data_IF_032755124806
#
_entry.id   IF_032755124806
#
_cell.length_a   1.000
_cell.length_b   1.000
_cell.length_c   1.000
_cell.angle_alpha   90.00
_cell.angle_beta   90.00
_cell.angle_gamma   90.00
#
_symmetry.space_group_name_H-M   'P 1'
#
loop_
_entity.id
_entity.type
_entity.pdbx_description
1 polymer ?
#
# COMPACT_ATOMS: atom_id res chain seq x y z
N UNK A 1 29.16 10.44 -17.23
CA UNK A 1 28.07 10.01 -16.71
C UNK A 1 27.93 8.49 -16.90
N UNK A 2 28.06 7.45 -15.95
CA UNK A 2 28.09 6.21 -15.94
C UNK A 2 26.19 6.50 -16.22
N UNK A 3 25.72 5.80 -16.91
CA UNK A 3 24.35 4.91 -17.26
C UNK A 3 24.44 3.99 -16.13
N UNK A 4 23.19 4.50 -15.16
CA UNK A 4 23.00 3.06 -14.27
C UNK A 4 21.87 1.98 -14.77
N UNK A 5 22.83 1.18 -14.31
CA UNK A 5 22.41 -0.12 -15.45
C UNK A 5 20.29 -0.94 -14.90
N UNK A 6 19.55 -0.68 -15.99
CA UNK A 6 18.24 -0.81 -15.63
C UNK A 6 18.14 -2.54 -14.21
N UNK A 7 19.87 -3.08 -14.17
CA UNK A 7 19.67 -3.87 -12.73
C UNK A 7 19.82 -3.30 -11.54
N UNK A 8 20.19 -2.04 -11.40
CA UNK A 8 20.84 -1.01 -10.05
C UNK A 8 19.36 -0.30 -9.94
N UNK A 9 18.45 -0.27 -10.25
CA UNK A 9 17.27 0.44 -10.35
C UNK A 9 16.48 -0.07 -8.89
N UNK A 10 15.24 0.05 -7.79
CA UNK A 10 14.68 -0.23 -6.77
C UNK A 10 13.16 -0.66 -7.86
N UNK A 11 13.47 -1.83 -7.43
CA UNK A 11 11.43 -2.41 -7.78
C UNK A 11 10.32 -1.97 -7.59
N UNK A 12 10.03 -0.90 -7.72
CA UNK A 12 9.07 0.15 -7.04
C UNK A 12 7.62 -0.47 -7.28
N UNK A 13 6.86 -0.55 -6.19
CA UNK A 13 4.76 -0.12 -6.71
C UNK A 13 4.77 0.26 -5.65
N UNK A 14 3.34 1.41 -6.16
CA UNK A 14 2.84 2.08 -5.61
C UNK A 14 1.55 1.20 -5.30
N UNK A 15 1.17 1.59 -3.65
CA UNK A 15 0.03 1.33 -3.35
C UNK A 15 -0.87 2.42 -2.87
N UNK A 16 -2.28 2.07 -2.72
CA UNK A 16 -3.67 3.13 -2.31
C UNK A 16 -4.23 2.52 -1.38
N UNK A 17 -4.81 3.20 -0.49
CA UNK A 17 -5.62 2.96 0.50
C UNK A 17 -6.58 4.22 0.58
N UNK A 18 -7.77 3.09 0.24
CA UNK A 18 -9.22 3.90 0.39
C UNK A 18 -10.09 3.37 1.66
N UNK A 19 -9.98 3.82 2.48
CA UNK A 19 -10.83 3.65 4.01
C UNK A 19 -11.95 4.79 4.28
N UNK A 20 -10.88 5.77 4.09
CA UNK A 20 -12.03 6.97 4.79
C UNK A 20 -12.60 8.30 3.84
N UNK A 21 -12.11 7.93 2.42
CA UNK A 21 -12.63 8.50 1.46
C UNK A 21 -12.12 8.46 0.29
N UNK A 22 -13.03 8.44 -0.99
CA UNK A 22 -12.36 8.15 -2.24
C UNK A 22 -11.37 9.78 -2.67
N UNK A 23 -11.48 10.74 -1.81
CA UNK A 23 -10.80 11.88 -2.45
C UNK A 23 -9.01 12.04 -2.61
N UNK A 24 -9.07 12.58 -3.83
CA UNK A 24 -7.42 12.55 -4.34
C UNK A 24 -7.18 11.08 -5.18
N UNK A 25 -8.29 9.97 -5.34
CA UNK A 25 -7.88 8.88 -6.35
C UNK A 25 -7.80 9.38 -7.37
N UNK A 26 -8.50 10.80 -7.80
CA UNK A 26 -8.57 11.31 -9.45
C UNK A 26 -6.94 11.86 -9.45
N UNK A 27 -6.56 12.29 -8.68
CA UNK A 27 -5.28 12.87 -8.61
C UNK A 27 -3.93 12.02 -8.43
N UNK A 28 -4.05 10.72 -8.42
CA UNK A 28 -3.09 9.68 -8.10
C UNK A 28 -3.31 9.38 -9.51
N UNK A 29 -4.45 8.83 -10.06
CA UNK A 29 -4.82 8.13 -11.26
C UNK A 29 -4.15 8.83 -12.43
N UNK A 30 -4.54 10.29 -12.18
CA UNK A 30 -3.89 11.31 -12.96
C UNK A 30 -2.40 11.33 -13.81
N UNK A 31 -1.85 11.13 -12.12
CA UNK A 31 -0.22 11.38 -12.40
C UNK A 31 0.80 9.93 -12.78
N UNK A 32 -0.50 9.19 -12.14
CA UNK A 32 0.48 7.05 -12.57
C UNK A 32 -0.12 7.32 -14.05
N UNK A 33 -1.15 7.81 -14.67
CA UNK A 33 -1.22 7.78 -16.29
C UNK A 33 -0.47 8.62 -16.92
N UNK A 34 -0.03 9.54 -16.70
CA UNK A 34 0.98 10.39 -17.56
C UNK A 34 2.64 10.31 -17.16
N UNK A 35 2.74 8.68 -16.47
CA UNK A 35 3.62 8.06 -16.42
C UNK A 35 3.57 6.69 -17.05
N UNK A 36 2.62 6.22 -17.41
CA UNK A 36 2.21 5.25 -17.99
C UNK A 36 2.34 3.83 -16.71
N UNK A 37 1.71 4.28 -15.66
CA UNK A 37 1.80 3.46 -14.68
C UNK A 37 0.51 2.88 -14.15
N UNK A 38 0.23 2.13 -13.15
CA UNK A 38 -0.63 1.31 -12.88
C UNK A 38 -0.38 1.30 -11.09
N UNK A 39 -1.55 1.39 -10.21
CA UNK A 39 -1.07 1.20 -8.52
C UNK A 39 -1.54 -0.33 -7.99
N UNK A 40 -1.68 -0.47 -6.80
CA UNK A 40 -2.35 -1.69 -6.57
C UNK A 40 -3.10 -0.88 -5.69
N UNK A 41 -4.54 -0.68 -5.55
CA UNK A 41 -5.37 -0.01 -4.87
C UNK A 41 -6.28 -0.59 -3.87
N UNK A 42 -6.07 -0.76 -2.48
CA UNK A 42 -6.45 -1.33 -1.35
C UNK A 42 -7.77 -0.23 -0.60
N UNK A 43 -9.43 -1.27 -1.15
CA UNK A 43 -10.27 -0.23 -0.79
C UNK A 43 -11.23 -1.56 0.09
N UNK A 44 -11.72 -0.30 1.01
CA UNK A 44 -12.77 -0.87 1.74
C UNK A 44 -14.25 -1.18 0.73
N UNK A 45 -15.33 -2.09 1.71
CA UNK A 45 -16.40 -2.86 0.65
C UNK A 45 -17.37 -1.72 0.68
N UNK A 46 -17.41 -0.94 1.82
CA UNK A 46 -18.24 0.47 1.81
C UNK A 46 -18.23 1.54 0.54
N UNK A 47 -16.65 1.86 0.50
CA UNK A 47 -16.39 2.97 -0.48
C UNK A 47 -16.68 2.35 -1.85
N UNK A 48 -15.83 1.10 -1.93
CA UNK A 48 -16.48 0.12 -3.24
C UNK A 48 -17.23 -0.04 -3.56
N UNK A 49 -18.20 -0.34 -2.76
CA UNK A 49 -19.85 -0.40 -3.33
C UNK A 49 -20.28 0.77 -3.59
N UNK A 50 -20.10 1.71 -2.93
CA UNK A 50 -20.69 3.05 -3.16
C UNK A 50 -20.15 3.98 -4.43
N UNK A 51 -18.75 3.70 -4.99
CA UNK A 51 -18.11 4.18 -5.93
C UNK A 51 -17.73 3.29 -7.34
N UNK A 52 -18.75 2.26 -7.55
CA UNK A 52 -18.40 1.20 -8.33
C UNK A 52 -17.83 1.31 -9.18
N UNK A 53 -18.48 2.61 -9.85
CA UNK A 53 -18.16 2.75 -11.22
C UNK A 53 -16.65 3.31 -11.77
N UNK A 54 -16.67 3.95 -10.48
CA UNK A 54 -14.97 4.65 -10.53
C UNK A 54 -14.34 3.17 -9.96
N UNK A 55 -14.52 2.90 -9.21
CA UNK A 55 -13.15 1.15 -8.88
C UNK A 55 -13.44 0.20 -10.23
N UNK A 56 -14.60 -0.05 -10.92
CA UNK A 56 -14.57 -0.43 -12.42
C UNK A 56 -13.70 0.41 -13.07
N UNK A 57 -14.13 1.29 -13.53
CA UNK A 57 -13.43 2.01 -14.20
C UNK A 57 -11.80 1.84 -13.97
N UNK A 58 -11.36 2.13 -13.23
CA UNK A 58 -10.03 2.19 -12.50
C UNK A 58 -9.40 0.69 -12.93
N UNK A 59 -10.24 -0.83 -12.11
CA UNK A 59 -9.78 -1.69 -12.47
C UNK A 59 -9.74 -2.09 -14.60
N UNK A 60 -10.36 -1.54 -15.19
CA UNK A 60 -10.77 -1.34 -16.88
C UNK A 60 -9.20 -0.69 -17.49
N UNK A 61 -8.87 0.05 -16.76
CA UNK A 61 -7.40 0.73 -16.49
C UNK A 61 -6.08 0.19 -16.22
N UNK A 62 -6.45 -1.14 -15.63
CA UNK A 62 -4.97 -1.88 -15.39
C UNK A 62 -4.57 -1.56 -13.60
N UNK A 63 -5.41 -0.95 -12.99
CA UNK A 63 -5.20 -1.56 -11.86
C UNK A 63 -5.19 -2.00 -10.82
N UNK A 64 -4.65 -3.13 -10.26
CA UNK A 64 -4.96 -3.76 -9.70
C UNK A 64 -6.06 -3.52 -7.80
N UNK A 65 -7.32 -3.68 -8.31
CA UNK A 65 -8.10 -3.98 -7.16
C UNK A 65 -7.68 -5.08 -6.02
N UNK A 66 -7.07 -4.15 -4.60
CA UNK A 66 -7.66 -4.95 -3.68
C UNK A 66 -8.47 -4.95 -2.56
N UNK A 67 -9.37 -5.51 -2.22
CA UNK A 67 -10.25 -5.55 -1.01
C UNK A 67 -9.33 -5.85 0.38
N UNK A 68 -10.08 -4.85 1.53
CA UNK A 68 -9.31 -4.85 2.35
C UNK A 68 -10.80 -4.95 3.50
N UNK A 69 -10.58 -6.23 4.27
CA UNK A 69 -11.71 -6.18 5.44
C UNK A 69 -11.63 -5.23 6.36
N UNK A 70 -13.01 -4.88 6.42
CA UNK A 70 -13.64 -3.93 7.53
C UNK A 70 -13.66 -4.56 8.73
N UNK A 71 -14.01 -3.77 10.15
CA UNK A 71 -13.71 -4.38 11.67
C UNK A 71 -12.19 -4.21 12.24
N UNK A 72 -12.03 -5.40 13.42
CA UNK A 72 -11.13 -5.14 13.75
C UNK A 72 -9.91 -5.89 13.20
N UNK A 73 -8.66 -6.19 13.47
CA UNK A 73 -7.96 -6.78 13.49
C UNK A 73 -8.16 -7.90 13.47
N UNK A 74 -6.93 -9.01 12.33
CA UNK A 74 -7.37 -10.39 12.30
C UNK A 74 -6.72 -10.52 13.50
N UNK A 75 -5.73 -10.50 14.02
CA UNK A 75 -5.01 -11.11 15.12
C UNK A 75 -5.70 -11.44 15.97
N UNK A 76 -6.10 -13.07 16.70
CA UNK A 76 -6.81 -13.51 17.57
C UNK A 76 -8.29 -13.67 17.04
N UNK A 77 -8.85 -13.44 15.72
CA UNK A 77 -10.56 -13.51 15.24
C UNK A 77 -10.31 -15.04 15.19
N UNK A 78 -11.46 -15.31 15.59
CA UNK A 78 -11.74 -16.86 14.71
C UNK A 78 -11.66 -17.04 13.57
N UNK A 79 -11.70 -18.31 13.36
CA UNK A 79 -11.20 -18.93 11.59
C UNK A 79 -12.38 -18.09 11.06
N UNK A 80 -13.62 -18.53 11.46
CA UNK A 80 -14.78 -18.98 10.83
C UNK A 80 -15.06 -17.38 10.67
N UNK A 81 -14.60 -16.19 11.63
CA UNK A 81 -15.49 -14.61 11.33
C UNK A 81 -14.01 -14.16 10.16
N UNK A 82 -12.91 -14.59 10.35
CA UNK A 82 -11.75 -13.89 9.47
C UNK A 82 -12.36 -14.64 7.69
N UNK A 83 -13.06 -15.80 7.76
CA UNK A 83 -13.53 -16.65 6.60
C UNK A 83 -14.24 -15.92 5.96
N UNK A 84 -15.18 -15.89 6.49
CA UNK A 84 -16.60 -15.08 6.24
C UNK A 84 -16.61 -13.49 5.98
N UNK A 85 -15.58 -13.16 6.31
CA UNK A 85 -15.52 -10.99 5.84
C UNK A 85 -14.61 -11.27 4.64
N UNK A 86 -13.81 -12.37 4.59
CA UNK A 86 -12.64 -12.37 3.28
C UNK A 86 -13.45 -12.59 2.32
N UNK A 87 -14.81 -14.01 2.35
CA UNK A 87 -15.47 -13.62 1.27
C UNK A 87 -16.18 -12.91 1.13
N UNK A 88 -16.93 -12.32 1.99
CA UNK A 88 -17.90 -10.64 1.24
C UNK A 88 -16.89 -10.05 0.95
N UNK A 89 -15.72 -9.72 1.35
CA UNK A 89 -14.61 -8.79 0.59
C UNK A 89 -14.66 -9.31 -0.88
N UNK A 90 -13.93 -10.36 -0.64
CA UNK A 90 -13.37 -10.82 -2.18
C UNK A 90 -14.96 -11.12 -3.06
N UNK A 91 -16.13 -11.26 -2.89
CA UNK A 91 -17.18 -11.63 -3.67
C UNK A 91 -17.63 -9.88 -4.36
N UNK A 92 -17.43 -8.94 -3.16
CA UNK A 92 -17.48 -7.29 -3.54
C UNK A 92 -17.22 -6.89 -4.28
N UNK A 93 -15.17 -7.39 -4.57
CA UNK A 93 -14.61 -6.84 -5.61
C UNK A 93 -14.84 -7.38 -6.70
N UNK A 94 -15.36 -8.63 -7.12
CA UNK A 94 -15.12 -9.41 -8.11
C UNK A 94 -16.16 -8.88 -9.07
N UNK A 95 -17.47 -8.45 -7.67
CA UNK A 95 -18.37 -7.90 -8.32
C UNK A 95 -18.05 -6.66 -9.25
N UNK A 96 -17.65 -6.30 -8.49
CA UNK A 96 -17.62 -4.56 -8.99
C UNK A 96 -16.76 -4.73 -10.16
N UNK A 97 -15.56 -5.25 -10.24
CA UNK A 97 -14.59 -5.34 -11.39
C UNK A 97 -14.44 -5.89 -12.24
N UNK A 98 -15.31 -7.08 -12.16
CA UNK A 98 -15.26 -8.19 -13.01
C UNK A 98 -14.22 -8.95 -13.49
N UNK A 99 -13.17 -8.64 -12.47
CA UNK A 99 -11.95 -9.56 -12.32
C UNK A 99 -11.94 -10.22 -11.07
N UNK A 100 -11.04 -11.60 -10.91
CA UNK A 100 -11.05 -12.36 -9.52
C UNK A 100 -9.95 -11.18 -8.75
N UNK A 101 -10.55 -11.07 -7.43
CA UNK A 101 -9.31 -10.33 -6.50
C UNK A 101 -8.33 -11.39 -6.48
N UNK A 102 -7.17 -10.80 -6.36
CA UNK A 102 -6.10 -11.45 -6.11
C UNK A 102 -5.22 -11.45 -4.76
N UNK A 103 -5.41 -10.22 -4.06
CA UNK A 103 -4.63 -9.37 -3.18
C UNK A 103 -5.73 -8.92 -1.93
N UNK A 104 -5.51 -9.19 -0.31
CA UNK A 104 -5.91 -8.72 0.21
C UNK A 104 -6.02 -8.16 1.56
N UNK A 105 -6.11 -7.46 2.01
CA UNK A 105 -5.67 -6.59 3.35
C UNK A 105 -6.36 -6.59 4.34
N UNK A 106 -6.05 -6.35 5.50
CA UNK A 106 -7.19 -6.34 6.29
C UNK A 106 -6.48 -4.77 7.70
N UNK A 107 -7.40 -4.40 8.54
CA UNK A 107 -6.83 -3.66 9.39
C UNK A 107 -5.58 -3.51 10.09
N UNK A 108 -4.44 -2.53 9.68
CA UNK A 108 -3.22 -2.68 10.33
C UNK A 108 -2.32 -3.41 9.90
N UNK A 109 -2.78 -4.37 8.55
CA UNK A 109 -2.13 -5.01 8.06
C UNK A 109 -2.17 -6.56 8.39
N UNK A 110 -3.30 -6.97 9.39
CA UNK A 110 -2.97 -7.76 10.64
C UNK A 110 -3.26 -9.11 9.82
N UNK A 111 -2.86 -10.18 10.21
CA UNK A 111 -2.72 -11.72 9.74
C UNK A 111 -2.11 -12.54 10.76
N UNK A 112 -3.05 -13.69 10.61
CA UNK A 112 -2.47 -14.93 11.38
C UNK A 112 -2.31 -16.24 10.70
N UNK A 113 -2.49 -17.17 10.95
CA UNK A 113 -2.62 -18.21 10.42
C UNK A 113 -3.91 -18.73 9.97
N UNK A 114 -4.96 -18.27 10.75
CA UNK A 114 -6.12 -18.34 10.08
C UNK A 114 -6.31 -17.94 9.03
N UNK A 115 -5.78 -16.56 8.89
CA UNK A 115 -6.09 -15.43 7.51
C UNK A 115 -5.32 -16.19 6.44
N UNK A 116 -4.28 -17.11 6.80
CA UNK A 116 -3.59 -18.00 5.67
C UNK A 116 -4.25 -19.15 5.29
N UNK A 117 -4.84 -19.84 5.98
CA UNK A 117 -5.91 -21.01 6.09
C UNK A 117 -7.07 -20.11 4.85
N UNK A 118 -7.33 -19.44 5.39
CA UNK A 118 -8.75 -18.44 5.25
C UNK A 118 -8.64 -18.24 3.59
N UNK A 119 -7.48 -17.32 3.67
CA UNK A 119 -7.23 -16.77 1.94
C UNK A 119 -6.69 -17.84 1.05
N UNK A 120 -6.02 -19.56 1.56
CA UNK A 120 -5.68 -20.58 0.88
C UNK A 120 -6.94 -21.18 0.49
N UNK A 121 -8.50 -21.32 1.16
CA UNK A 121 -9.22 -21.94 0.95
C UNK A 121 -10.07 -21.24 0.13
N UNK A 122 -10.18 -19.81 -0.02
CA UNK A 122 -10.80 -19.05 -1.29
C UNK A 122 -10.07 -18.80 -2.18
N UNK A 123 -8.84 -19.13 -2.36
CA UNK A 123 -8.37 -19.27 -3.87
C UNK A 123 -7.78 -17.79 -4.10
N UNK A 124 -7.05 -17.25 -2.76
CA UNK A 124 -6.99 -15.82 -2.46
C UNK A 124 -5.06 -15.82 -2.68
N UNK A 125 -4.75 -15.26 -4.27
CA UNK A 125 -2.89 -15.04 -4.02
C UNK A 125 -1.99 -14.50 -3.27
N UNK A 126 -2.90 -13.43 -2.50
CA UNK A 126 -1.92 -12.93 -1.76
C UNK A 126 -2.64 -12.21 -0.43
N UNK A 127 -1.96 -12.21 0.40
CA UNK A 127 -2.31 -11.05 1.67
C UNK A 127 -1.40 -9.97 1.80
N UNK A 128 -1.45 -8.82 1.93
CA UNK A 128 -1.04 -7.65 2.60
C UNK A 128 -0.64 -8.00 4.21
N UNK A 129 0.40 -7.64 4.45
CA UNK A 129 1.44 -7.67 5.57
C UNK A 129 1.76 -6.89 6.13
N UNK A 130 1.59 -6.14 7.48
CA UNK A 130 3.23 -5.19 7.77
C UNK A 130 4.01 -5.91 8.05
N UNK A 131 5.33 -5.41 7.65
CA UNK A 131 6.92 -5.86 6.96
C UNK A 131 7.68 -5.80 8.42
N UNK A 132 8.52 -6.42 8.69
CA UNK A 132 9.48 -6.39 9.39
C UNK A 132 10.91 -5.73 9.57
N UNK A 133 10.83 -5.75 8.13
CA UNK A 133 12.53 -5.84 6.97
C UNK A 133 12.84 -3.89 6.52
N UNK A 134 12.24 -3.14 7.62
CA UNK A 134 12.86 -1.69 7.28
C UNK A 134 12.04 -1.37 5.68
N UNK A 135 12.95 -0.39 5.21
CA UNK A 135 12.31 0.21 3.93
C UNK A 135 12.24 -1.07 2.81
N UNK A 136 12.93 -2.02 3.02
CA UNK A 136 12.42 -3.05 1.68
C UNK A 136 11.06 -3.77 1.88
N UNK A 137 10.27 -3.89 0.87
CA UNK A 137 9.20 -4.77 0.60
C UNK A 137 9.86 -6.14 0.49
N UNK A 138 9.03 -7.26 1.40
CA UNK A 138 8.95 -8.92 0.88
C UNK A 138 8.00 -9.45 0.51
N UNK A 139 7.85 -10.68 -0.44
CA UNK A 139 7.36 -11.25 -0.40
C UNK A 139 7.57 -12.74 0.08
N UNK A 140 6.63 -13.46 0.93
CA UNK A 140 6.55 -14.91 1.41
C UNK A 140 5.96 -15.77 0.75
N UNK A 141 6.48 -17.19 0.69
CA UNK A 141 5.77 -18.06 0.55
C UNK A 141 5.90 -18.82 2.10
N UNK A 142 4.62 -19.19 2.53
CA UNK A 142 4.62 -20.43 3.77
C UNK A 142 4.90 -21.77 2.94
N UNK A 143 5.73 -22.76 3.31
CA UNK A 143 5.48 -23.95 2.96
C UNK A 143 3.69 -24.67 3.08
N UNK A 144 3.19 -24.16 4.13
CA UNK A 144 1.93 -25.24 4.33
C UNK A 144 0.43 -24.71 3.38
N UNK A 145 0.66 -23.38 2.87
CA UNK A 145 -0.12 -22.54 2.05
C UNK A 145 0.10 -22.12 0.97
N UNK A 146 -0.51 -21.99 -0.53
CA UNK A 146 -0.43 -21.69 -1.58
C UNK A 146 -0.52 -19.94 -1.34
N UNK A 147 -1.23 -19.96 -0.36
CA UNK A 147 -1.37 -18.06 -0.40
C UNK A 147 0.42 -17.14 -0.11
N UNK A 148 0.51 -16.37 -0.71
CA UNK A 148 1.65 -15.59 -0.62
C UNK A 148 1.14 -14.51 0.43
N UNK A 149 2.51 -13.95 1.18
CA UNK A 149 2.32 -12.67 1.99
C UNK A 149 3.19 -11.58 1.47
N UNK A 150 2.68 -10.37 0.95
CA UNK A 150 3.28 -9.33 0.60
C UNK A 150 3.76 -8.35 2.01
N UNK A 151 4.78 -8.49 2.25
CA UNK A 151 5.17 -7.31 3.50
C UNK A 151 5.42 -6.19 3.16
N UNK A 152 4.75 -4.92 3.43
CA UNK A 152 4.80 -3.63 3.00
C UNK A 152 6.22 -3.30 3.65
N UNK A 153 6.62 -2.24 3.05
CA UNK A 153 8.01 -1.03 3.76
C UNK A 153 7.48 -0.73 5.00
N UNK A 154 7.85 -1.02 5.92
CA UNK A 154 8.14 -0.40 7.21
C UNK A 154 9.36 0.29 7.72
N UNK A 155 8.93 1.77 8.10
CA UNK A 155 10.38 2.38 8.63
C UNK A 155 9.93 2.77 10.00
N UNK A 156 10.87 2.85 10.76
CA UNK A 156 11.34 3.42 12.53
C UNK A 156 11.07 4.78 12.35
N UNK A 157 10.01 5.56 12.81
CA UNK A 157 9.95 7.07 12.56
C UNK A 157 9.68 7.56 14.66
N UNK A 158 10.85 7.79 14.62
CA UNK A 158 11.61 8.94 16.17
C UNK A 158 11.65 7.54 17.35
N UNK A 159 11.07 7.82 18.14
CA UNK A 159 10.17 7.00 19.32
C UNK A 159 8.75 6.82 19.06
N UNK A 160 8.45 6.96 18.09
CA UNK A 160 6.61 6.40 17.68
C UNK A 160 6.51 5.16 17.48
N UNK A 161 7.89 4.47 17.25
CA UNK A 161 7.56 3.34 16.23
C UNK A 161 7.76 2.81 14.84
N UNK A 162 6.95 1.69 14.87
CA UNK A 162 7.76 1.33 12.95
C UNK A 162 6.19 1.58 12.75
N UNK A 163 6.13 2.43 11.50
CA UNK A 163 5.29 2.51 10.56
C UNK A 163 5.57 1.92 8.84
N UNK A 164 4.16 1.74 8.26
CA UNK A 164 4.29 1.90 6.90
C UNK A 164 5.35 2.85 6.33
N UNK A 165 5.38 2.65 5.15
CA UNK A 165 6.07 3.81 4.14
C UNK A 165 4.80 4.09 3.34
N UNK A 166 3.96 5.46 4.34
CA UNK A 166 3.02 5.95 3.89
C UNK A 166 2.72 7.24 5.11
N UNK A 167 1.87 8.12 4.34
CA UNK A 167 1.94 9.23 4.44
C UNK A 167 0.85 9.01 5.79
N UNK A 168 -0.20 8.24 5.64
CA UNK A 168 -1.31 8.63 6.69
C UNK A 168 -0.71 7.78 8.20
N UNK A 169 0.21 6.70 7.83
CA UNK A 169 1.18 6.50 9.28
C UNK A 169 1.94 7.10 9.03
N UNK A 170 2.15 7.94 9.15
CA UNK A 170 3.59 9.21 9.69
C UNK A 170 3.25 10.17 10.09
N UNK A 171 2.09 10.91 9.34
CA UNK A 171 1.11 11.85 10.03
C UNK A 171 0.46 11.69 11.31
N UNK A 172 0.19 10.57 11.42
CA UNK A 172 -0.86 10.11 12.60
C UNK A 172 0.52 9.60 14.00
N UNK A 173 2.05 9.94 13.36
CA UNK A 173 2.84 9.71 14.35
C UNK A 173 3.55 10.95 14.63
N UNK A 174 2.95 11.95 14.37
CA UNK A 174 3.03 13.43 14.09
C UNK A 174 4.38 13.82 13.12
N UNK A 175 4.75 13.00 12.22
CA UNK A 175 5.11 13.51 10.83
C UNK A 175 4.12 14.87 10.32
N UNK A 176 5.81 16.03 9.95
CA UNK A 176 5.28 17.05 9.18
C UNK A 176 5.15 16.43 7.69
N UNK A 177 4.72 16.74 6.67
CA UNK A 177 5.08 16.55 5.09
C UNK A 177 6.68 16.56 4.71
N UNK A 178 7.11 17.85 5.61
CA UNK A 178 8.71 17.58 5.09
C UNK A 178 9.99 16.44 5.89
N UNK A 179 9.23 15.82 7.05
CA UNK A 179 9.74 14.70 7.68
C UNK A 179 9.45 13.29 6.95
N UNK A 180 8.19 13.71 5.96
CA UNK A 180 7.83 12.53 5.57
C UNK A 180 8.68 12.20 3.85
N UNK A 181 8.82 13.44 3.45
CA UNK A 181 9.78 14.00 2.24
C UNK A 181 11.37 13.29 2.59
N UNK A 182 11.61 13.88 3.35
CA UNK A 182 12.87 13.65 4.01
C UNK A 182 13.29 11.79 4.43
N UNK A 183 12.44 11.19 4.74
CA UNK A 183 12.11 9.67 5.60
C UNK A 183 11.83 8.60 3.41
N UNK A 184 10.93 9.41 2.61
CA UNK A 184 11.05 8.71 1.51
C UNK A 184 12.39 8.85 0.73
N UNK A 185 12.74 9.95 0.64
CA UNK A 185 13.74 10.13 -0.11
C UNK A 185 15.24 9.32 0.70
N UNK A 186 15.29 9.19 1.97
CA UNK A 186 16.22 8.29 2.72
C UNK A 186 16.21 6.85 2.46
N UNK A 187 15.11 6.24 2.56
CA UNK A 187 14.24 5.38 2.22
C UNK A 187 14.67 4.58 0.90
N UNK A 188 14.79 5.48 -0.70
CA UNK A 188 15.40 5.38 -1.16
C UNK A 188 16.84 5.93 -1.79
N UNK A 189 17.53 6.32 -0.52
CA UNK A 189 19.04 6.32 -1.00
C UNK A 189 19.74 4.92 -0.48
N UNK A 190 18.56 4.34 0.67
CA UNK A 190 19.44 3.03 1.07
C UNK A 190 19.20 2.06 -0.09
N UNK A 191 18.71 2.27 -1.09
CA UNK A 191 18.66 1.04 -1.96
C UNK A 191 18.02 0.12 -2.08
N UNK A 192 17.11 -0.33 -0.99
CA UNK A 192 16.41 -1.38 -1.47
C UNK A 192 16.51 -1.96 -2.41
N UNK A 193 16.54 -3.35 -2.55
CA UNK A 193 16.16 -4.49 -4.12
C UNK A 193 14.36 -4.19 -4.28
N UNK A 194 13.57 -3.79 -3.35
CA UNK A 194 12.29 -3.84 -3.51
C UNK A 194 11.48 -2.76 -2.71
N UNK A 195 10.62 -1.73 -3.16
CA UNK A 195 10.13 -0.81 -2.45
C UNK A 195 8.14 -1.06 -2.68
N UNK A 196 7.44 -0.81 -1.64
CA UNK A 196 5.71 -0.55 -1.50
C UNK A 196 5.96 1.14 -1.50
N UNK A 197 5.60 2.35 -1.68
CA UNK A 197 4.95 3.54 -1.01
C UNK A 197 3.59 3.68 -1.06
N UNK A 198 3.33 3.73 -0.18
CA UNK A 198 1.87 3.80 0.43
C UNK A 198 1.32 4.82 0.56
N UNK A 199 0.06 5.96 -0.09
CA UNK A 199 -0.68 6.66 0.12
C UNK A 199 -2.39 6.49 0.79
N UNK A 200 -2.67 7.20 1.50
CA UNK A 200 -4.26 6.72 1.94
C UNK A 200 -4.30 8.08 0.84
N UNK A 201 -5.15 8.28 -0.52
CA UNK A 201 -5.27 9.13 -1.02
C UNK A 201 -5.69 10.50 -0.92
N UNK A 202 -6.72 10.24 0.52
CA UNK A 202 -7.15 11.16 0.80
C UNK A 202 -6.45 12.47 1.59
N UNK A 203 -5.15 12.05 1.57
CA UNK A 203 -4.01 12.77 2.35
C UNK A 203 -3.26 13.19 1.70
N UNK A 204 -2.40 12.29 1.11
CA UNK A 204 -1.43 12.09 0.31
C UNK A 204 -2.02 12.58 -1.08
N UNK A 205 -2.47 12.54 -1.75
CA UNK A 205 -3.38 12.76 -2.46
C UNK A 205 -4.35 13.95 -3.24
N UNK A 206 -4.68 14.47 -1.93
CA UNK A 206 -5.24 15.97 -1.64
C UNK A 206 -4.08 17.26 -1.13
N UNK A 207 -3.30 16.67 -0.13
CA UNK A 207 -2.50 17.53 0.54
C UNK A 207 -0.86 17.93 -0.21
N UNK A 208 -1.22 19.49 -0.96
CA UNK A 208 0.15 19.95 -1.42
C UNK A 208 1.42 19.25 -1.03
N UNK A 209 1.80 19.84 -0.03
CA UNK A 209 3.14 19.62 0.70
C UNK A 209 3.40 17.99 0.70
N UNK A 210 2.50 16.74 0.99
CA UNK A 210 2.49 15.53 0.77
C UNK A 210 2.57 14.91 -0.30
N UNK A 211 2.14 15.46 -1.34
CA UNK A 211 1.60 15.32 -2.42
C UNK A 211 2.98 16.06 -3.25
N UNK A 212 3.20 17.00 -3.40
CA UNK A 212 4.64 16.93 -3.87
C UNK A 212 6.07 15.85 -3.42
N UNK A 213 5.68 15.10 -1.90
CA UNK A 213 6.87 14.30 -1.75
C UNK A 213 6.81 13.28 -2.63
N UNK A 214 5.56 12.65 -2.88
CA UNK A 214 4.77 11.52 -3.68
C UNK A 214 5.53 11.63 -5.41
N UNK A 215 5.68 13.22 -5.85
CA UNK A 215 5.93 13.46 -7.32
C UNK A 215 7.21 13.62 -7.31
N UNK A 216 7.97 13.81 -6.38
CA UNK A 216 9.59 14.02 -5.80
C UNK A 216 9.92 12.56 -6.31
N UNK A 217 9.36 11.43 -5.67
CA UNK A 217 9.77 10.01 -5.67
C UNK A 217 9.39 9.34 -6.75
N UNK A 218 8.01 9.36 -7.75
CA UNK A 218 7.51 9.31 -8.54
C UNK A 218 8.55 9.40 -9.66
N UNK A 219 9.12 10.34 -9.58
CA UNK A 219 10.13 11.38 -10.81
C UNK A 219 11.82 11.11 -10.36
N UNK A 220 12.06 10.03 -9.44
CA UNK A 220 13.31 9.72 -9.04
C UNK A 220 13.29 8.37 -10.05
N UNK A 221 14.64 8.29 -10.85
CA UNK A 221 15.62 7.62 -11.73
C UNK A 221 16.09 6.61 -11.05
N UNK A 222 16.28 6.36 -9.59
CA UNK A 222 16.65 5.25 -8.64
C UNK A 222 15.30 4.33 -8.70
N UNK A 223 14.33 4.04 -8.79
CA UNK A 223 13.15 3.79 -8.90
C UNK A 223 12.42 3.53 -9.93
N UNK A 224 12.49 1.95 -10.31
CA UNK A 224 11.73 1.22 -11.62
C UNK A 224 10.33 1.33 -10.82
N UNK A 225 9.38 2.32 -11.48
CA UNK A 225 8.00 1.96 -10.59
C UNK A 225 7.38 0.83 -11.31
N UNK A 226 6.58 0.57 -10.94
CA UNK A 226 6.04 -1.19 -12.02
C UNK A 226 4.32 -0.86 -11.25
N UNK A 227 3.74 -1.58 -12.69
CA UNK A 227 2.22 -2.20 -12.13
C UNK A 227 2.14 -3.45 -11.37
N UNK A 228 1.08 -3.48 -10.62
CA UNK A 228 1.54 -4.86 -9.63
C UNK A 228 1.80 -6.29 -10.14
N UNK A 229 1.82 -6.51 -11.50
CA UNK A 229 2.18 -7.96 -12.11
C UNK A 229 3.72 -7.86 -12.24
N UNK A 230 3.89 -7.05 -13.01
CA UNK A 230 5.72 -6.56 -13.29
C UNK A 230 6.25 -6.47 -12.16
N UNK A 231 5.71 -5.71 -10.87
CA UNK A 231 6.70 -5.77 -9.77
C UNK A 231 6.65 -6.57 -8.91
N UNK A 232 5.56 -8.06 -9.27
CA UNK A 232 5.67 -9.27 -8.58
C UNK A 232 6.74 -10.25 -9.49
N UNK A 233 6.88 -9.99 -10.74
CA UNK A 233 7.70 -11.07 -11.50
C UNK A 233 9.02 -10.39 -11.20
N UNK A 234 9.38 -9.45 -11.00
CA UNK A 234 11.36 -8.61 -10.31
C UNK A 234 11.24 -9.20 -9.14
N UNK A 235 10.27 -9.65 -8.19
CA UNK A 235 11.35 -10.18 -6.86
C UNK A 235 11.27 -11.29 -6.91
N UNK A 236 12.22 -11.04 -5.32
CA UNK A 236 12.43 -12.38 -5.56
C UNK A 236 11.59 -13.30 -4.27
N UNK A 237 10.75 -14.11 -4.70
CA UNK A 237 10.45 -14.88 -3.66
C UNK A 237 11.15 -15.81 -2.64
N UNK A 238 10.58 -15.57 -1.03
CA UNK A 238 11.57 -15.89 -0.28
C UNK A 238 10.26 -17.34 0.28
N UNK A 239 10.83 -18.61 0.49
CA UNK A 239 9.68 -19.61 0.94
C UNK A 239 10.32 -19.67 2.58
N UNK A 240 9.28 -19.84 3.21
CA UNK A 240 9.62 -19.93 4.75
C UNK A 240 8.88 -20.52 5.56
N UNK A 241 9.67 -21.66 6.59
CA UNK A 241 8.25 -22.83 7.37
C UNK A 241 7.39 -21.74 8.37
N UNK A 242 6.30 -22.05 8.17
CA UNK A 242 5.19 -21.24 8.89
C UNK A 242 5.42 -20.80 10.56
N UNK A 243 6.51 -21.51 11.02
CA UNK A 243 6.99 -20.96 12.13
C UNK A 243 7.63 -19.54 12.22
N UNK A 244 8.27 -19.22 11.04
CA UNK A 244 9.36 -18.21 10.76
C UNK A 244 8.13 -16.66 10.35
N UNK A 245 7.28 -16.98 10.14
CA UNK A 245 6.37 -16.03 9.47
C UNK A 245 5.94 -14.87 10.58
N UNK A 246 6.39 -13.59 10.17
CA UNK A 246 6.35 -12.51 11.04
C UNK A 246 4.84 -12.01 11.26
N UNK A 247 3.95 -12.36 12.33
CA UNK A 247 2.94 -11.91 12.15
C UNK A 247 2.64 -10.37 12.63
N UNK A 248 3.72 -10.16 13.25
CA UNK A 248 3.77 -8.30 13.90
C UNK A 248 2.83 -7.93 14.77
N UNK A 249 2.34 -8.73 15.73
CA UNK A 249 1.09 -9.26 16.62
C UNK A 249 1.87 -8.04 17.88
N UNK A 250 2.95 -8.10 17.78
CA UNK A 250 3.63 -7.29 18.90
C UNK A 250 4.02 -6.01 18.92
N UNK A 251 3.70 -5.45 17.65
CA UNK A 251 3.50 -3.66 17.36
C UNK A 251 2.70 -3.12 18.10
N UNK A 252 2.97 -2.39 19.01
CA UNK A 252 2.06 -2.00 20.81
C UNK A 252 1.61 -0.83 19.18
N UNK A 253 0.33 -0.33 19.12
CA UNK A 253 -0.51 0.33 18.14
C UNK A 253 -0.60 1.69 19.47
N UNK A 254 0.19 2.17 19.99
CA UNK A 254 0.00 3.20 20.28
C UNK A 254 -0.31 4.74 19.72
N UNK A 255 -1.50 4.92 18.92
CA UNK A 255 -1.74 5.95 17.84
C UNK A 255 -1.39 7.35 18.24
N UNK A 256 -0.39 7.70 18.47
CA UNK A 256 0.14 8.91 18.56
C UNK A 256 -0.91 10.41 17.67
N UNK A 257 -0.93 11.56 18.23
CA UNK A 257 -1.72 12.40 17.51
C UNK A 257 -1.24 13.31 16.70
N UNK A 258 -1.80 13.35 15.48
CA UNK A 258 -1.11 14.25 14.47
C UNK A 258 -0.77 15.62 15.05
N UNK A 259 0.34 16.20 14.53
CA UNK A 259 0.40 17.45 15.27
C UNK A 259 -0.40 18.72 14.41
N UNK A 260 -1.03 18.38 13.07
CA UNK A 260 -2.02 19.27 12.23
C UNK A 260 -2.71 18.38 11.80
N UNK A 261 -4.29 18.80 12.04
CA UNK A 261 -5.42 17.95 11.54
C UNK A 261 -5.38 18.26 9.62
N UNK A 262 -6.03 17.16 9.50
CA UNK A 262 -5.53 17.31 7.89
C UNK A 262 -6.44 18.34 7.44
N UNK A 263 -7.44 19.00 7.42
CA UNK A 263 -8.44 19.71 7.18
C UNK A 263 -7.68 21.37 7.11
N UNK A 264 -6.53 21.51 8.19
CA UNK A 264 -5.28 22.77 8.45
C UNK A 264 -4.69 22.47 7.49
N UNK A 265 -4.05 21.47 6.57
CA UNK A 265 -3.14 21.19 5.55
C UNK A 265 -3.90 22.09 4.19
N UNK A 266 -2.62 22.43 3.13
CA UNK A 266 -3.17 23.37 2.53
C UNK A 266 -3.48 22.53 0.92
N UNK A 267 -4.81 22.63 0.67
CA UNK A 267 -5.13 21.20 -0.47
C UNK A 267 -4.28 21.45 -1.72
N UNK A 268 -4.35 20.38 -2.56
CA UNK A 268 -3.89 20.95 -3.58
C UNK A 268 -4.60 21.06 -4.75
N UNK A 269 -4.36 22.13 -5.46
CA UNK A 269 -5.29 23.25 -6.45
C UNK A 269 -4.76 22.21 -8.27
N UNK A 270 -5.83 23.05 -8.92
CA UNK A 270 -5.73 22.27 -9.92
C UNK A 270 -4.53 23.18 -10.83
N UNK A 271 -4.20 24.26 -10.43
CA UNK A 271 -3.17 25.10 -11.37
C UNK A 271 -1.92 24.09 -10.86
N UNK A 272 -1.08 23.41 -9.63
CA UNK A 272 -0.47 22.82 -9.54
C UNK A 272 -0.33 21.36 -9.80
N UNK A 273 -1.62 20.75 -10.32
CA UNK A 273 -1.60 19.63 -11.06
C UNK A 273 -1.37 19.74 -12.66
N UNK A 274 -1.87 21.19 -13.12
CA UNK A 274 -1.31 21.31 -14.62
C UNK A 274 0.14 21.73 -14.93
N UNK A 275 1.00 22.07 -13.58
CA UNK A 275 2.39 22.76 -13.76
C UNK A 275 3.36 22.29 -12.87
N UNK A 276 3.34 20.98 -12.74
CA UNK A 276 4.60 20.36 -11.90
C UNK A 276 5.65 21.33 -12.13
N UNK A 277 6.37 21.51 -10.77
CA UNK A 277 7.15 22.49 -10.50
C UNK A 277 8.58 21.65 -10.81
N UNK A 278 9.41 22.06 -12.02
CA UNK A 278 10.70 21.35 -12.28
C UNK A 278 11.17 22.25 -10.64
N UNK A 279 12.05 20.85 -10.71
CA UNK A 279 13.16 20.85 -9.16
C UNK A 279 14.14 21.00 -9.96
#
# INVERSE_FOLDING_TARGET
EMEVGIEDQINGLIMLIEFESVEGIENWDKALKERNLTALISVQEDLLNQYSDEFRRLAEEGHEISGTCSGDPFWDMPYEQQYDLMKETKEAVEVVTGKPMRVLGSKYFAYDENTLKAADQLGIDYVLARGTAGEKAMVYKPNEYDVKIISVSNIPFQEMGTGSLCDYSLWARGATAEDFSEVVTGSIDKNPSDMILVSHAYLGGTRLAWWKAYEKALDSDRVSWRGFDDWIKNLKLLELDNADIPTNREVKYEVPKPSTPIEMLDPVTEEELLYPVCY
#
